data_IF_851884138287
#
_entry.id   IF_851884138287
#
_cell.length_a   1.000
_cell.length_b   1.000
_cell.length_c   1.000
_cell.angle_alpha   90.00
_cell.angle_beta   90.00
_cell.angle_gamma   90.00
#
_symmetry.space_group_name_H-M   'P 1'
#
loop_
_entity.id
_entity.type
_entity.pdbx_description
1 polymer ?
#
# COMPACT_ATOMS: atom_id res chain seq x y z
N UNK A 1 -3.89 -36.01 8.35
CA UNK A 1 -3.94 -34.86 9.35
C UNK A 1 -4.91 -33.79 9.17
N UNK A 2 -6.44 -33.82 8.83
CA UNK A 2 -7.34 -32.89 8.93
C UNK A 2 -6.91 -31.85 10.22
N UNK A 3 -6.52 -30.72 9.93
CA UNK A 3 -6.50 -29.03 10.78
C UNK A 3 -7.91 -28.64 10.19
N UNK A 4 -8.80 -29.16 11.45
CA UNK A 4 -10.77 -29.10 11.94
C UNK A 4 -11.00 -27.96 12.12
N UNK A 5 -10.18 -26.43 11.45
CA UNK A 5 -10.64 -25.31 11.40
C UNK A 5 -11.25 -25.17 10.01
N UNK A 6 -12.07 -25.08 9.76
CA UNK A 6 -12.42 -24.55 8.69
C UNK A 6 -13.20 -23.26 8.47
N UNK A 7 -12.00 -22.63 8.04
CA UNK A 7 -12.11 -20.93 7.96
C UNK A 7 -12.96 -20.83 6.46
N UNK A 8 -13.72 -19.73 6.61
CA UNK A 8 -14.40 -18.85 5.63
C UNK A 8 -13.34 -18.61 4.29
N UNK A 9 -13.98 -19.32 3.62
CA UNK A 9 -12.92 -19.25 2.07
C UNK A 9 -12.30 -17.97 1.73
N UNK A 10 -13.56 -16.80 1.76
CA UNK A 10 -12.83 -15.47 1.71
C UNK A 10 -13.94 -14.37 2.90
N UNK A 11 -12.63 -13.55 3.14
CA UNK A 11 -13.23 -12.38 4.31
C UNK A 11 -13.56 -11.41 3.33
N UNK A 12 -14.09 -10.11 3.88
CA UNK A 12 -14.28 -8.87 3.28
C UNK A 12 -13.41 -8.19 4.18
N UNK A 13 -12.83 -7.31 3.50
CA UNK A 13 -11.52 -6.55 3.87
C UNK A 13 -12.23 -4.86 4.34
N UNK A 14 -12.31 -4.15 2.88
CA UNK A 14 -13.27 -3.14 2.88
C UNK A 14 -13.96 -3.10 1.86
N UNK A 15 -14.56 -2.16 1.59
CA UNK A 15 -15.87 -1.66 0.49
C UNK A 15 -15.35 -2.25 -0.80
N UNK A 16 -15.98 -3.47 -1.33
CA UNK A 16 -15.37 -4.24 -2.66
C UNK A 16 -14.16 -5.00 -2.58
N UNK A 17 -13.24 -4.86 -1.82
CA UNK A 17 -12.45 -5.45 -0.92
C UNK A 17 -12.07 -6.54 -0.46
N UNK A 18 -11.79 -8.12 -0.66
CA UNK A 18 -11.90 -9.53 -0.09
C UNK A 18 -10.53 -10.02 -0.37
N UNK A 19 -9.99 -11.20 0.92
CA UNK A 19 -8.75 -11.54 0.89
C UNK A 19 -9.42 -13.06 1.33
N UNK A 20 -9.02 -14.47 0.04
CA UNK A 20 -9.17 -15.35 0.14
C UNK A 20 -8.15 -16.74 0.43
N UNK A 21 -8.43 -18.04 -0.46
CA UNK A 21 -7.89 -18.43 -0.23
C UNK A 21 -8.52 -19.76 -1.69
N UNK A 22 -7.48 -20.80 -2.15
CA UNK A 22 -7.63 -21.17 -3.55
C UNK A 22 -8.72 -21.65 -3.86
N UNK A 23 -9.36 -22.59 -2.79
CA UNK A 23 -10.89 -22.96 -2.75
C UNK A 23 -12.56 -22.03 -3.09
N UNK A 24 -12.70 -20.30 -2.40
CA UNK A 24 -12.80 -18.99 -2.69
C UNK A 24 -12.55 -18.92 -4.27
N UNK A 25 -11.22 -19.19 -4.96
CA UNK A 25 -11.18 -18.79 -6.00
C UNK A 25 -11.16 -19.89 -7.33
N UNK A 26 -11.20 -20.76 -7.01
CA UNK A 26 -11.93 -21.91 -7.95
C UNK A 26 -13.35 -22.14 -7.84
N UNK A 27 -14.29 -21.71 -6.91
CA UNK A 27 -15.32 -22.32 -6.80
C UNK A 27 -16.10 -20.87 -7.56
N UNK A 28 -16.44 -20.72 -9.00
CA UNK A 28 -17.24 -19.91 -9.93
C UNK A 28 -18.65 -19.80 -9.28
N UNK A 29 -19.48 -20.94 -8.82
CA UNK A 29 -21.13 -20.11 -8.50
C UNK A 29 -21.12 -19.18 -6.91
N UNK A 30 -19.49 -19.40 -5.85
CA UNK A 30 -19.30 -18.86 -5.11
C UNK A 30 -19.38 -17.94 -5.41
N UNK A 31 -17.99 -17.00 -6.06
CA UNK A 31 -17.34 -16.03 -6.98
C UNK A 31 -18.65 -15.05 -7.68
N UNK A 32 -19.65 -15.60 -8.18
CA UNK A 32 -21.12 -15.01 -8.98
C UNK A 32 -21.86 -14.41 -8.01
N UNK A 33 -22.29 -15.44 -6.42
CA UNK A 33 -22.70 -15.12 -5.33
C UNK A 33 -22.49 -14.06 -4.68
N UNK A 34 -20.83 -14.10 -4.65
CA UNK A 34 -20.68 -13.03 -4.08
C UNK A 34 -20.38 -11.66 -4.97
N UNK A 35 -20.52 -11.76 -6.25
CA UNK A 35 -20.19 -10.67 -7.39
C UNK A 35 -19.00 -10.03 -7.39
N UNK A 36 -17.95 -10.81 -7.65
CA UNK A 36 -16.67 -10.93 -7.75
C UNK A 36 -16.09 -10.83 -9.27
N UNK A 37 -15.67 -9.88 -9.46
CA UNK A 37 -15.78 -8.92 -10.96
C UNK A 37 -14.37 -8.98 -10.93
N UNK A 38 -13.23 -9.17 -10.14
CA UNK A 38 -12.23 -9.18 -10.85
C UNK A 38 -10.76 -9.99 -9.58
N UNK A 39 -9.94 -10.38 -9.97
CA UNK A 39 -9.31 -11.67 -8.92
C UNK A 39 -7.68 -11.08 -9.60
N UNK A 40 -6.71 -11.50 -7.97
CA UNK A 40 -5.15 -10.79 -7.95
C UNK A 40 -4.74 -12.61 -7.16
N UNK A 41 -4.18 -13.33 -7.99
CA UNK A 41 -4.11 -14.75 -8.14
C UNK A 41 -2.39 -14.26 -7.52
N UNK A 42 -1.89 -14.65 -6.56
CA UNK A 42 -0.53 -14.56 -6.19
C UNK A 42 0.13 -15.72 -5.63
N UNK A 43 -0.19 -16.72 -6.78
CA UNK A 43 0.67 -18.40 -6.81
C UNK A 43 1.50 -18.37 -7.70
N UNK A 44 2.92 -18.95 -7.76
CA UNK A 44 4.01 -19.43 -8.55
C UNK A 44 3.68 -20.55 -9.27
N UNK A 45 3.47 -20.81 -10.34
CA UNK A 45 2.94 -22.29 -11.21
C UNK A 45 2.01 -21.48 -12.26
N UNK A 46 1.55 -22.59 -13.06
CA UNK A 46 1.18 -22.51 -14.64
C UNK A 46 -0.37 -23.14 -13.71
N UNK A 47 -0.86 -22.87 -12.70
CA UNK A 47 -2.21 -23.20 -12.02
C UNK A 47 -3.42 -22.45 -12.76
N UNK A 48 -3.43 -22.09 -14.54
CA UNK A 48 -4.48 -21.48 -14.68
C UNK A 48 -4.27 -20.79 -16.22
N UNK A 49 -3.41 -21.94 -16.97
CA UNK A 49 -4.09 -21.54 -18.26
C UNK A 49 -5.83 -22.64 -17.89
N UNK A 50 -6.17 -23.63 -17.26
CA UNK A 50 -7.11 -24.68 -17.33
C UNK A 50 -8.22 -23.88 -16.67
N UNK A 51 -8.36 -22.61 -15.69
CA UNK A 51 -9.37 -21.94 -15.16
C UNK A 51 -9.74 -20.80 -16.01
N UNK A 52 -8.86 -20.19 -17.18
CA UNK A 52 -9.59 -19.57 -18.19
C UNK A 52 -10.03 -19.80 -18.88
N UNK A 53 -10.09 -21.10 -19.52
CA UNK A 53 -10.06 -22.22 -20.89
C UNK A 53 -11.87 -22.85 -20.58
N UNK A 54 -11.62 -23.15 -19.01
CA UNK A 54 -12.91 -24.20 -18.55
C UNK A 54 -14.49 -23.51 -18.76
N UNK A 55 -14.45 -22.07 -18.70
CA UNK A 55 -15.54 -21.52 -18.58
C UNK A 55 -16.36 -21.03 -20.39
N UNK A 56 -15.97 -21.92 -21.16
CA UNK A 56 -16.82 -21.35 -22.43
C UNK A 56 -17.88 -20.75 -22.51
N UNK A 57 -17.47 -19.31 -22.66
CA UNK A 57 -18.70 -18.02 -22.43
C UNK A 57 -19.85 -17.99 -21.35
N UNK A 58 -19.39 -16.51 -20.20
CA UNK A 58 -19.60 -16.02 -19.52
C UNK A 58 -19.37 -16.10 -17.77
N UNK A 59 -18.55 -15.98 -17.64
CA UNK A 59 -17.39 -15.04 -16.41
C UNK A 59 -16.94 -14.21 -17.13
N UNK A 60 -17.51 -12.98 -17.07
CA UNK A 60 -15.94 -11.75 -17.49
C UNK A 60 -14.77 -11.40 -15.71
N UNK A 61 -14.92 -12.53 -15.09
CA UNK A 61 -13.89 -11.80 -14.06
C UNK A 61 -12.70 -11.74 -14.88
N UNK A 62 -12.11 -10.87 -15.02
CA UNK A 62 -10.67 -9.84 -14.64
C UNK A 62 -9.33 -10.43 -13.66
N UNK A 63 -8.32 -10.36 -14.11
CA UNK A 63 -7.46 -11.35 -13.37
C UNK A 63 -6.19 -10.48 -13.36
N UNK A 64 -5.41 -10.63 -12.22
CA UNK A 64 -4.17 -10.19 -12.69
C UNK A 64 -3.28 -11.69 -11.74
N UNK A 65 -2.41 -11.97 -12.75
CA UNK A 65 -1.39 -12.95 -11.92
C UNK A 65 -0.07 -12.19 -11.69
N UNK A 66 0.06 -12.59 -10.21
CA UNK A 66 1.43 -12.31 -9.63
C UNK A 66 1.82 -14.03 -9.07
N UNK A 67 2.97 -14.14 -10.03
CA UNK A 67 4.24 -14.99 -9.88
C UNK A 67 4.83 -15.29 -8.71
N UNK A 68 4.59 -15.85 -7.72
CA UNK A 68 5.34 -15.57 -6.33
C UNK A 68 5.12 -16.91 -5.46
N UNK A 69 6.16 -17.42 -4.96
CA UNK A 69 6.46 -18.43 -3.95
C UNK A 69 5.93 -17.78 -2.66
N UNK A 70 5.67 -18.66 -1.53
CA UNK A 70 5.76 -18.65 -0.01
C UNK A 70 7.00 -18.23 0.55
N UNK A 71 8.10 -17.71 0.27
CA UNK A 71 9.34 -17.81 0.88
C UNK A 71 9.99 -16.26 1.41
N UNK A 72 10.84 -16.55 2.18
CA UNK A 72 11.23 -15.45 3.01
C UNK A 72 12.55 -14.52 1.98
N UNK A 73 12.55 -15.12 0.98
CA UNK A 73 13.83 -14.57 -0.31
C UNK A 73 13.11 -13.91 -1.22
N UNK A 74 11.99 -14.28 -1.67
CA UNK A 74 11.23 -14.10 -2.89
C UNK A 74 11.03 -12.45 -2.75
N UNK A 75 11.19 -11.61 -3.51
CA UNK A 75 10.46 -10.54 -3.91
C UNK A 75 9.44 -9.81 -4.53
N UNK A 76 8.11 -9.99 -3.43
CA UNK A 76 6.77 -9.58 -3.65
C UNK A 76 6.70 -8.20 -3.86
N UNK A 77 8.10 -7.67 -3.46
CA UNK A 77 7.30 -5.39 -3.39
C UNK A 77 7.44 -5.50 -4.65
N UNK A 78 7.90 -6.01 -5.45
CA UNK A 78 8.20 -5.77 -6.64
C UNK A 78 6.89 -5.86 -7.78
N UNK A 79 6.13 -5.99 -7.20
CA UNK A 79 4.52 -6.07 -7.39
C UNK A 79 3.58 -4.91 -6.71
N UNK A 80 3.89 -4.58 -5.82
CA UNK A 80 3.55 -4.07 -5.13
C UNK A 80 2.53 -2.79 -5.78
N UNK A 81 3.34 -1.75 -6.75
CA UNK A 81 2.60 -0.95 -7.51
C UNK A 81 1.55 -1.51 -8.67
N UNK A 82 1.85 -2.41 -9.39
CA UNK A 82 0.52 -3.12 -10.59
C UNK A 82 0.08 -3.75 -9.67
N UNK A 83 0.07 -3.90 -8.53
CA UNK A 83 -1.50 -4.68 -7.79
C UNK A 83 -2.01 -3.37 -6.91
N UNK A 84 -1.70 -2.40 -6.70
CA UNK A 84 -2.22 -1.07 -6.10
C UNK A 84 -2.91 -0.55 -7.28
N UNK A 85 -2.67 -0.54 -8.66
CA UNK A 85 -3.22 -0.10 -9.53
C UNK A 85 -3.84 -1.11 -10.60
N UNK A 86 -3.86 -1.95 -10.69
CA UNK A 86 -5.07 -3.15 -10.85
C UNK A 86 -6.31 -3.06 -9.75
N UNK A 87 -6.03 -2.94 -8.04
CA UNK A 87 -7.42 -3.01 -7.83
C UNK A 87 -8.05 -1.77 -7.43
N UNK A 88 -7.46 -0.77 -7.35
CA UNK A 88 -7.45 0.78 -7.20
C UNK A 88 -8.48 1.07 -8.28
N UNK A 89 -8.24 0.70 -9.48
CA UNK A 89 -8.75 1.31 -11.21
C UNK A 89 -10.10 0.51 -10.97
N UNK A 90 -10.15 -1.15 -10.83
CA UNK A 90 -11.46 -2.02 -10.52
C UNK A 90 -12.41 -1.14 -9.53
N UNK A 91 -11.56 -1.28 -8.06
CA UNK A 91 -12.81 -0.42 -7.20
C UNK A 91 -13.32 0.80 -7.61
N UNK A 92 -12.72 1.32 -8.04
CA UNK A 92 -12.86 3.22 -8.86
C UNK A 92 -13.80 2.94 -9.88
N UNK A 93 -13.92 1.83 -10.81
CA UNK A 93 -14.44 1.67 -12.00
C UNK A 93 -15.72 1.31 -11.94
N UNK A 94 -16.70 1.47 -11.22
CA UNK A 94 -18.07 1.26 -11.20
C UNK A 94 -18.63 2.03 -12.70
N UNK A 95 -19.65 0.61 -13.03
CA UNK A 95 -20.62 1.17 -14.06
C UNK A 95 -22.09 0.80 -14.25
N UNK A 96 -22.96 2.07 -13.98
CA UNK A 96 -23.76 2.26 -13.90
C UNK A 96 -24.46 1.66 -12.15
N UNK A 97 -25.07 0.40 -12.09
CA UNK A 97 -25.84 -0.31 -10.81
C UNK A 97 -24.73 -0.72 -10.53
N UNK A 98 -23.59 -1.61 -11.46
CA UNK A 98 -22.73 -2.22 -11.05
C UNK A 98 -21.35 -2.06 -10.66
N UNK A 99 -21.52 -2.28 -8.72
CA UNK A 99 -20.33 -2.44 -8.02
C UNK A 99 -19.14 -3.45 -8.14
N UNK A 100 -17.68 -2.99 -8.76
CA UNK A 100 -16.77 -4.11 -8.85
C UNK A 100 -16.64 -4.51 -7.33
N UNK A 101 -16.29 -5.57 -7.23
CA UNK A 101 -15.59 -6.42 -6.53
C UNK A 101 -14.54 -7.65 -6.65
N UNK A 102 -13.44 -6.69 -6.10
CA UNK A 102 -12.19 -7.64 -5.93
C UNK A 102 -11.40 -8.56 -5.15
N UNK A 103 -11.23 -9.88 -5.24
CA UNK A 103 -10.86 -11.20 -4.51
C UNK A 103 -8.91 -10.96 -4.76
N UNK A 104 -8.34 -10.47 -3.96
CA UNK A 104 -6.89 -11.37 -3.70
C UNK A 104 -6.97 -12.62 -2.69
N UNK A 105 -6.15 -13.30 -3.64
CA UNK A 105 -6.46 -15.21 -3.05
C UNK A 105 -4.67 -15.37 -3.30
N UNK A 106 -4.22 -16.44 -2.04
CA UNK A 106 -3.26 -17.32 -2.85
C UNK A 106 -3.88 -18.29 -2.66
N UNK A 107 -2.59 -19.74 -2.25
CA UNK A 107 -3.08 -20.63 -1.72
C UNK A 107 -4.35 -21.09 -0.28
N UNK A 108 -3.33 -20.32 0.60
CA UNK A 108 -3.90 -20.65 2.47
C UNK A 108 -4.86 -19.02 2.37
N UNK A 109 -4.45 -18.17 1.88
CA UNK A 109 -5.27 -16.54 1.89
C UNK A 109 -4.56 -16.18 3.51
N UNK A 110 -3.01 -16.59 3.85
CA UNK A 110 -2.62 -16.40 5.00
C UNK A 110 -1.20 -15.72 4.59
N UNK A 111 -0.45 -15.37 3.63
CA UNK A 111 0.85 -14.68 3.82
C UNK A 111 0.31 -14.23 2.33
N UNK A 112 1.26 -14.66 0.87
CA UNK A 112 1.35 -14.17 -0.17
C UNK A 112 0.25 -12.51 -0.29
N UNK A 113 -1.11 -12.99 -0.50
CA UNK A 113 -1.77 -12.44 -0.63
C UNK A 113 -2.45 -11.55 0.38
N UNK A 114 -2.75 -12.01 1.93
CA UNK A 114 -2.40 -11.06 2.69
C UNK A 114 -1.39 -9.84 2.70
N UNK A 115 -0.13 -10.16 2.39
CA UNK A 115 0.99 -8.86 1.76
C UNK A 115 0.47 -7.94 1.01
N UNK A 116 -0.20 -8.49 0.06
CA UNK A 116 -0.45 -7.26 -1.22
C UNK A 116 -1.73 -6.63 -0.43
N UNK A 117 -2.97 -7.34 0.06
CA UNK A 117 -3.94 -6.17 0.74
C UNK A 117 -3.25 -5.61 1.32
N UNK A 118 -2.60 -5.89 2.54
CA UNK A 118 -1.89 -5.21 3.63
C UNK A 118 -0.69 -3.77 2.86
N UNK A 119 0.10 -4.05 1.34
CA UNK A 119 0.38 -2.80 0.62
C UNK A 119 -0.54 -2.02 0.43
N UNK A 120 -1.59 -2.57 -0.45
CA UNK A 120 -2.56 -1.61 -0.93
C UNK A 120 -2.89 -0.94 0.40
N UNK A 121 -3.37 -1.24 1.31
CA UNK A 121 -4.09 -0.18 2.34
C UNK A 121 -3.05 0.72 2.96
N UNK A 122 -1.88 0.31 2.93
CA UNK A 122 -1.01 1.28 3.02
C UNK A 122 -0.79 2.29 1.70
N UNK A 123 -0.93 2.03 1.33
CA UNK A 123 -0.78 2.69 -0.21
C UNK A 123 -1.73 3.67 -0.16
N UNK A 124 -3.25 3.10 -0.23
CA UNK A 124 -4.42 3.75 -0.25
C UNK A 124 -4.62 4.78 0.76
N UNK A 125 -4.57 4.76 1.98
CA UNK A 125 -4.65 5.39 2.97
C UNK A 125 -3.63 5.81 3.75
N UNK A 126 -3.25 7.59 3.59
CA UNK A 126 -2.14 7.91 4.40
C UNK A 126 -1.85 7.55 5.92
N UNK A 127 -2.75 7.48 6.45
CA UNK A 127 -2.37 7.05 8.15
C UNK A 127 -2.22 5.28 8.20
N UNK A 128 -2.71 4.80 7.19
CA UNK A 128 -2.05 3.36 7.80
C UNK A 128 -0.67 2.94 7.69
N UNK A 129 -0.37 3.15 8.72
CA UNK A 129 0.95 2.22 8.94
C UNK A 129 1.04 0.94 8.34
N UNK A 130 2.00 -0.01 8.23
CA UNK A 130 2.27 -0.91 8.83
C UNK A 130 1.13 -1.93 9.73
N UNK A 131 2.04 -1.41 11.18
CA UNK A 131 1.32 -2.13 11.72
C UNK A 131 -0.42 -1.85 11.65
N UNK A 132 -0.53 -0.64 12.14
CA UNK A 132 -2.24 -0.53 11.58
C UNK A 132 -2.87 -1.61 10.34
N UNK A 133 -2.24 -1.51 9.65
CA UNK A 133 -2.58 -2.16 8.46
C UNK A 133 -2.55 -3.90 8.70
N UNK A 134 -1.49 -4.19 8.65
CA UNK A 134 -1.16 -5.77 9.61
C UNK A 134 -2.54 -5.88 10.65
N UNK A 135 -2.95 -5.16 11.73
CA UNK A 135 -3.64 -5.64 12.59
C UNK A 135 -5.02 -5.75 12.03
N UNK A 136 -5.39 -4.66 11.38
CA UNK A 136 -6.49 -4.29 10.72
C UNK A 136 -7.00 -5.90 9.75
N UNK A 137 -5.94 -6.06 8.96
CA UNK A 137 -6.61 -7.55 8.17
C UNK A 137 -6.28 -8.41 9.17
N UNK A 138 -5.45 -8.71 9.93
CA UNK A 138 -5.85 -9.90 11.22
C UNK A 138 -6.68 -9.56 11.58
N UNK A 139 -7.50 -8.68 12.13
CA UNK A 139 -8.52 -8.53 12.85
C UNK A 139 -9.73 -9.09 11.62
N UNK A 140 -10.47 -8.88 10.41
CA UNK A 140 -10.57 -9.70 9.59
C UNK A 140 -10.53 -10.66 9.03
N UNK A 141 -9.60 -11.39 8.88
CA UNK A 141 -9.01 -12.82 8.64
C UNK A 141 -7.86 -13.27 10.01
N UNK A 142 -8.16 -14.02 10.74
CA UNK A 142 -7.24 -14.17 11.75
C UNK A 142 -5.93 -15.07 11.26
N UNK A 143 -6.18 -15.68 10.28
CA UNK A 143 -5.16 -16.94 9.88
C UNK A 143 -4.00 -15.63 9.23
N UNK A 144 -4.08 -14.45 8.98
CA UNK A 144 -3.08 -13.49 8.57
C UNK A 144 -1.59 -13.61 8.85
N UNK A 145 -0.84 -14.34 8.40
CA UNK A 145 0.37 -14.44 8.74
C UNK A 145 1.88 -14.49 7.79
N UNK A 146 1.20 -13.18 7.08
CA UNK A 146 2.70 -13.16 5.95
C UNK A 146 4.21 -14.00 6.90
N UNK A 147 4.76 -14.03 5.56
CA UNK A 147 6.86 -14.56 6.38
C UNK A 147 7.24 -13.47 6.08
N UNK A 148 8.56 -13.63 7.19
CA UNK A 148 9.43 -12.69 7.61
C UNK A 148 9.97 -11.97 6.42
N UNK A 149 10.41 -12.45 5.29
CA UNK A 149 10.42 -11.78 4.10
C UNK A 149 9.62 -10.46 3.77
N UNK A 150 8.41 -10.97 3.67
CA UNK A 150 7.31 -10.01 3.21
C UNK A 150 7.24 -9.21 4.47
N UNK A 151 7.28 -9.49 5.67
CA UNK A 151 7.33 -8.37 7.08
C UNK A 151 8.33 -7.52 6.48
N UNK A 152 9.44 -7.87 6.50
CA UNK A 152 10.78 -6.92 5.79
C UNK A 152 10.07 -6.12 4.80
N UNK A 153 10.23 -6.42 3.83
CA UNK A 153 9.57 -6.09 2.70
C UNK A 153 8.68 -4.95 2.65
N UNK A 154 7.11 -4.83 3.80
CA UNK A 154 6.35 -4.06 3.95
C UNK A 154 6.61 -3.09 4.76
N UNK A 155 8.09 -3.37 5.55
CA UNK A 155 8.48 -1.92 6.51
C UNK A 155 9.15 -1.16 5.33
N UNK A 156 10.10 -2.29 4.57
CA UNK A 156 11.07 -1.17 3.36
C UNK A 156 9.85 -0.07 3.09
N UNK A 157 8.58 -0.72 2.64
CA UNK A 157 7.90 0.36 1.64
C UNK A 157 6.92 0.93 2.48
N UNK A 158 6.99 1.16 3.31
CA UNK A 158 6.38 2.09 4.22
C UNK A 158 7.37 3.38 4.41
N UNK A 159 8.18 3.02 4.68
CA UNK A 159 9.49 4.27 4.44
C UNK A 159 9.77 4.93 2.93
N UNK A 160 9.70 4.11 2.11
CA UNK A 160 9.07 4.48 0.52
C UNK A 160 8.06 5.31 0.58
N UNK A 161 7.22 4.80 1.18
CA UNK A 161 5.86 5.78 1.35
C UNK A 161 5.73 6.95 1.94
N UNK A 162 6.73 6.77 2.83
CA UNK A 162 6.67 8.29 3.82
C UNK A 162 7.58 9.16 2.88
N UNK A 163 8.45 8.70 2.32
CA UNK A 163 9.26 9.81 1.51
C UNK A 163 8.90 10.06 0.31
N UNK A 164 7.86 9.20 -0.75
CA UNK A 164 6.89 10.10 -1.29
C UNK A 164 5.86 11.07 -1.05
N UNK A 165 5.66 10.89 0.02
CA UNK A 165 4.31 12.13 0.86
C UNK A 165 4.91 13.22 0.90
N UNK A 166 6.62 12.87 1.32
CA UNK A 166 7.39 14.32 2.07
C UNK A 166 7.68 14.91 0.49
N UNK A 167 8.07 14.16 -0.17
CA UNK A 167 8.66 14.71 -2.00
C UNK A 167 7.30 15.57 -2.28
N UNK A 168 5.88 14.84 -2.40
CA UNK A 168 5.22 15.14 -2.76
C UNK A 168 4.36 17.07 -2.28
N UNK A 169 4.53 16.45 -0.35
CA UNK A 169 4.33 18.37 -0.10
C UNK A 169 5.03 18.81 0.33
N UNK A 170 6.67 19.08 -0.26
CA UNK A 170 7.52 19.69 -0.84
C UNK A 170 7.21 20.12 -2.11
N UNK A 171 6.97 19.29 -3.03
CA UNK A 171 6.55 19.59 -4.52
C UNK A 171 5.56 20.95 -4.30
N UNK A 172 4.72 20.65 -3.47
CA UNK A 172 3.33 21.34 -3.85
C UNK A 172 3.82 22.28 -3.06
N UNK A 173 4.42 22.97 -2.16
CA UNK A 173 5.18 23.66 -1.16
C UNK A 173 6.20 24.90 -2.12
N UNK A 174 6.43 24.45 -3.00
CA UNK A 174 7.52 25.11 -3.95
C UNK A 174 6.25 25.41 -5.14
N UNK A 175 5.38 24.94 -5.28
CA UNK A 175 4.75 25.22 -6.86
C UNK A 175 3.64 26.38 -6.24
N UNK A 176 3.43 26.61 -4.91
CA UNK A 176 2.22 27.46 -4.12
C UNK A 176 3.40 28.99 -3.43
N UNK A 177 4.52 28.89 -3.74
CA UNK A 177 5.89 29.52 -2.93
C UNK A 177 5.56 30.35 -4.62
N UNK A 178 5.66 29.76 -5.88
CA UNK A 178 6.31 30.21 -7.13
C UNK A 178 4.87 31.22 -7.35
N UNK A 179 3.93 30.52 -7.38
CA UNK A 179 2.63 31.26 -7.58
C UNK A 179 2.18 32.68 -6.90
N UNK A 180 2.75 32.57 -5.68
CA UNK A 180 2.67 34.11 -4.88
C UNK A 180 3.84 35.07 -5.38
N UNK A 181 4.93 34.42 -6.05
CA UNK A 181 5.26 35.14 -6.73
C UNK A 181 5.47 36.39 -7.80
N UNK A 182 4.39 35.58 -8.85
CA UNK A 182 3.59 36.07 -9.84
C UNK A 182 2.63 37.28 -9.52
N UNK A 183 2.04 37.64 -8.51
CA UNK A 183 1.46 38.41 -8.24
C UNK A 183 2.13 39.65 -7.56
N UNK A 184 4.03 39.10 -7.24
CA UNK A 184 4.85 40.20 -6.69
C UNK A 184 4.41 41.80 -7.85
N UNK A 185 3.85 43.11 -7.13
CA UNK A 185 3.68 44.31 -8.00
C UNK A 185 5.00 44.41 -8.39
N UNK A 186 6.19 44.28 -8.56
CA UNK A 186 7.65 44.44 -8.77
C UNK A 186 7.67 43.84 -10.62
N UNK A 187 6.32 43.19 -11.29
CA UNK A 187 6.85 42.83 -12.19
C UNK A 187 5.49 43.48 -13.36
N UNK A 188 5.89 44.87 -13.48
CA UNK A 188 5.21 45.99 -14.16
C UNK A 188 5.46 45.77 -15.95
N UNK A 189 4.98 44.87 -16.54
CA UNK A 189 5.42 44.48 -17.95
C UNK A 189 5.25 46.07 -19.27
N UNK A 190 6.09 47.17 -18.24
CA UNK A 190 6.02 48.58 -19.16
C UNK A 190 7.21 49.47 -18.55
N UNK A 191 8.33 49.35 -19.02
CA UNK A 191 9.61 49.95 -18.54
C UNK A 191 10.79 49.85 -19.60
N UNK A 192 10.98 50.24 -20.41
CA UNK A 192 12.38 50.25 -20.96
C UNK A 192 12.72 51.74 -20.62
N UNK A 193 13.89 51.61 -19.92
CA UNK A 193 15.32 52.24 -19.61
C UNK A 193 15.77 51.79 -18.64
N UNK A 194 17.04 51.50 -18.87
CA UNK A 194 18.05 50.78 -18.68
C UNK A 194 18.98 51.23 -16.55
N UNK A 195 18.73 50.50 -15.98
CA UNK A 195 19.79 50.46 -15.05
C UNK A 195 20.24 48.88 -14.61
N UNK A 196 21.67 49.16 -14.59
CA UNK A 196 22.51 48.12 -13.96
C UNK A 196 21.97 47.45 -12.55
N UNK A 197 21.64 45.73 -12.80
CA UNK A 197 21.71 45.38 -11.46
C UNK A 197 22.78 45.83 -10.65
N UNK A 198 22.58 45.69 -9.05
CA UNK A 198 23.42 45.93 -8.39
C UNK A 198 23.93 45.50 -7.86
N UNK A 199 25.48 45.60 -7.87
CA UNK A 199 26.80 44.77 -7.84
C UNK A 199 26.62 44.32 -6.46
N UNK A 200 26.50 42.84 -5.87
CA UNK A 200 26.38 42.62 -4.73
C UNK A 200 28.27 42.52 -4.49
N UNK A 201 28.73 42.99 -4.01
CA UNK A 201 30.55 43.38 -3.68
C UNK A 201 30.42 41.54 -2.84
N UNK A 202 31.35 41.04 -2.86
CA UNK A 202 31.36 39.71 -1.63
C UNK A 202 31.91 40.00 -0.09
N UNK A 203 31.39 39.53 0.63
CA UNK A 203 32.24 39.66 1.93
C UNK A 203 33.52 38.98 2.10
N UNK A 204 34.10 40.35 2.75
CA UNK A 204 35.61 39.63 2.67
C UNK A 204 35.83 38.60 3.48
N UNK A 205 36.93 38.16 3.36
CA UNK A 205 37.50 36.89 3.85
C UNK A 205 38.06 36.64 5.22
N UNK A 206 37.06 36.08 6.22
CA UNK A 206 37.21 36.09 7.60
C UNK A 206 37.85 34.57 7.49
N UNK A 207 39.22 34.51 8.14
CA UNK A 207 39.90 32.92 8.43
C UNK A 207 38.69 31.97 9.05
N UNK A 208 38.70 30.79 8.44
CA UNK A 208 38.43 29.45 8.57
C UNK A 208 39.53 28.55 9.31
N UNK A 209 40.18 28.81 10.62
CA UNK A 209 41.05 27.55 11.00
C UNK A 209 40.19 26.31 10.56
N UNK A 210 40.72 25.36 10.33
CA UNK A 210 40.69 23.71 10.21
C UNK A 210 41.07 23.45 11.43
N UNK A 211 40.22 22.91 12.49
CA UNK A 211 40.42 21.79 13.61
C UNK A 211 40.35 20.39 13.40
N UNK A 212 41.19 19.79 13.15
CA UNK A 212 40.95 18.39 13.30
C UNK A 212 40.84 17.90 14.53
N UNK A 213 39.80 17.41 14.82
CA UNK A 213 39.40 16.37 15.88
C UNK A 213 39.05 15.48 15.36
N UNK A 214 39.36 13.80 16.20
CA UNK A 214 39.18 12.32 15.74
C UNK A 214 38.08 11.71 16.22
N UNK A 215 37.30 10.85 15.83
CA UNK A 215 36.72 9.62 16.11
C UNK A 215 35.92 9.62 17.67
N UNK A 216 34.76 9.39 17.19
CA UNK A 216 34.26 8.51 18.12
C UNK A 216 32.54 7.97 17.37
N UNK A 217 32.21 6.96 16.68
CA UNK A 217 31.14 6.28 16.05
C UNK A 217 30.18 5.81 17.47
N UNK A 218 29.08 6.49 17.17
CA UNK A 218 27.91 6.02 18.32
C UNK A 218 26.77 4.87 18.02
N UNK A 219 27.73 3.96 16.75
CA UNK A 219 26.61 2.67 16.50
C UNK A 219 27.37 1.62 16.71
N UNK A 220 26.92 1.20 18.43
CA UNK A 220 27.42 0.40 19.05
C UNK A 220 26.45 0.26 20.04
N UNK A 221 25.40 -0.35 19.95
CA UNK A 221 24.27 -1.26 20.59
C UNK A 221 22.94 -1.27 20.57
N UNK A 222 22.59 -2.30 19.94
CA UNK A 222 21.26 -3.05 20.23
C UNK A 222 20.87 -4.27 19.53
N UNK A 223 21.85 -5.03 20.39
CA UNK A 223 20.99 -6.81 20.30
C UNK A 223 20.26 -7.09 21.40
N UNK A 224 18.89 -7.12 20.52
CA UNK A 224 18.06 -8.10 21.80
C UNK A 224 16.83 -7.35 21.85
N UNK A 225 15.83 -7.53 21.36
CA UNK A 225 14.49 -8.07 22.16
C UNK A 225 13.07 -8.58 21.26
N UNK A 226 13.45 -9.26 20.67
CA UNK A 226 12.10 -10.28 20.15
C UNK A 226 12.05 -12.04 20.34
N UNK A 227 12.13 -12.04 21.66
CA UNK A 227 12.06 -13.98 22.65
C UNK A 227 10.61 -13.72 22.89
N UNK A 228 9.91 -14.37 22.40
CA UNK A 228 8.60 -15.23 23.01
C UNK A 228 8.13 -15.02 23.53
N UNK A 229 6.95 -14.09 23.26
CA UNK A 229 6.11 -13.73 24.10
C UNK A 229 4.27 -13.85 23.78
N UNK A 230 3.83 -14.95 24.39
CA UNK A 230 2.46 -15.57 24.12
C UNK A 230 1.48 -14.40 24.20
N UNK A 231 1.12 -13.48 23.59
CA UNK A 231 0.20 -12.49 23.57
C UNK A 231 -1.35 -13.18 23.81
N UNK A 232 -2.01 -13.28 25.26
CA UNK A 232 -3.38 -13.46 25.79
C UNK A 232 -3.95 -12.12 25.32
N UNK A 233 -4.82 -11.90 24.53
CA UNK A 233 -5.46 -10.59 24.10
C UNK A 233 -6.28 -10.27 24.89
N UNK A 234 -6.21 -9.35 25.58
CA UNK A 234 -7.59 -8.34 26.30
C UNK A 234 -8.29 -8.00 25.28
N UNK A 235 -9.49 -8.51 25.10
CA UNK A 235 -11.31 -8.54 24.60
C UNK A 235 -11.30 -7.01 24.61
N UNK A 236 -10.92 -5.89 25.23
CA UNK A 236 -11.27 -4.60 25.56
C UNK A 236 -10.37 -3.50 24.58
N UNK A 237 -9.30 -3.78 24.44
CA UNK A 237 -8.32 -3.09 23.38
C UNK A 237 -8.99 -2.80 21.94
N UNK A 238 -9.87 -4.29 21.44
CA UNK A 238 -10.28 -4.18 20.48
C UNK A 238 -11.14 -3.53 19.70
N UNK A 239 -12.00 -2.87 20.82
CA UNK A 239 -12.70 -1.89 20.19
C UNK A 239 -12.19 -0.30 20.11
N UNK A 240 -11.17 0.11 20.46
CA UNK A 240 -10.69 1.57 20.44
C UNK A 240 -9.70 1.10 19.17
N UNK A 241 -9.56 0.05 18.18
CA UNK A 241 -8.68 0.40 16.70
C UNK A 241 -9.51 0.86 15.62
N UNK A 242 -9.11 1.48 15.08
CA UNK A 242 -9.80 2.45 13.95
C UNK A 242 -10.58 2.73 14.01
N UNK A 243 -11.47 4.14 13.68
CA UNK A 243 -11.91 4.48 13.29
C UNK A 243 -12.80 4.55 11.51
N UNK A 244 -13.28 3.76 11.77
CA UNK A 244 -13.88 2.77 10.47
C UNK A 244 -14.86 4.10 9.30
N UNK A 245 -15.10 5.25 9.78
CA UNK A 245 -15.82 6.09 9.18
C UNK A 245 -14.82 6.33 8.22
N UNK A 246 -13.22 6.80 8.46
CA UNK A 246 -12.46 7.06 7.31
C UNK A 246 -12.05 6.14 5.75
N UNK A 247 -12.77 4.90 5.89
CA UNK A 247 -12.66 4.29 4.64
C UNK A 247 -13.80 4.53 4.33
N UNK A 248 -14.80 5.06 4.64
CA UNK A 248 -16.18 5.13 3.90
C UNK A 248 -15.91 6.40 2.50
N UNK A 249 -16.53 6.48 1.34
CA UNK A 249 -16.20 7.40 -0.21
C UNK A 249 -16.33 8.97 0.80
N UNK A 250 -15.55 9.53 0.31
CA UNK A 250 -16.60 11.03 -0.06
C UNK A 250 -17.53 10.71 -1.27
N UNK A 251 -18.39 10.71 -1.48
CA UNK A 251 -19.27 10.79 -2.69
C UNK A 251 -18.77 12.01 -3.58
N UNK A 252 -18.81 10.95 -4.97
CA UNK A 252 -18.11 11.43 -6.36
C UNK A 252 -19.01 12.68 -6.12
N UNK A 253 -18.40 14.14 -6.22
CA UNK A 253 -18.63 15.33 -6.66
C UNK A 253 -20.03 14.90 -7.92
N UNK A 254 -21.30 15.10 -8.55
CA UNK A 254 -21.60 15.03 -9.32
C UNK A 254 -21.48 16.45 -10.48
N UNK A 255 -20.82 16.18 -10.96
CA UNK A 255 -21.08 17.10 -12.45
C UNK A 255 -21.99 16.47 -13.34
#
# INVERSE_FOLDING_TARGET
MQWGIQYDPMNYIIEGLYLGNISAASDLKYLQKHGITHIVRVIKGDFGKVFMDNYGSKSAIKYKIIQVNDLPSENIQKYFESAYEFIDTALQSNKGTTINKVLVHCQVGMSRSATIVISYLMRKFPDMTLTKAFRFVKSKRPIVNPNEGFIRQLKAYQSSLENLRFKETMSKRIVAGLSNVRSSPYYDSKSKIAEKPPTFAPPKSSNYHYRKEADSNPYSRSRGLFSNATYAGNKNEEKKILDLSKFKREPALKT
#
